data_IF_387676393339
#
_entry.id   IF_387676393339
#
_cell.length_a   1.000
_cell.length_b   1.000
_cell.length_c   1.000
_cell.angle_alpha   90.00
_cell.angle_beta   90.00
_cell.angle_gamma   90.00
#
_symmetry.space_group_name_H-M   'P 1'
#
loop_
_entity.id
_entity.type
_entity.pdbx_description
1 polymer ?
#
# COMPACT_ATOMS: atom_id res chain seq x y z
N UNK A 1 -6.66 -9.35 0.50
CA UNK A 1 -6.82 -10.80 0.16
C UNK A 1 -6.63 -11.63 -1.08
N UNK A 2 -6.09 -10.87 -2.20
CA UNK A 2 -5.53 -11.48 -3.51
C UNK A 2 -4.64 -12.17 -3.54
N UNK A 3 -3.33 -11.18 -3.13
CA UNK A 3 -2.20 -11.79 -2.97
C UNK A 3 -1.57 -12.28 -1.73
N UNK A 4 -1.41 -12.08 -0.52
CA UNK A 4 -0.78 -12.55 0.64
C UNK A 4 -1.49 -13.89 0.75
N UNK A 5 -2.70 -14.26 0.82
CA UNK A 5 -2.98 -15.70 0.49
C UNK A 5 -2.55 -16.74 -0.32
N UNK A 6 -2.03 -16.29 -1.30
CA UNK A 6 -1.68 -17.50 -2.67
C UNK A 6 -0.38 -17.81 -2.36
N UNK A 7 0.63 -16.89 -1.83
CA UNK A 7 2.05 -16.90 -1.47
C UNK A 7 2.46 -17.30 -0.63
N UNK A 8 1.96 -17.32 1.00
CA UNK A 8 2.08 -17.56 1.95
C UNK A 8 2.80 -18.15 2.09
N UNK A 9 4.48 -18.27 2.99
CA UNK A 9 5.48 -19.09 3.10
C UNK A 9 6.09 -19.34 1.58
N UNK A 10 6.25 -18.71 0.59
CA UNK A 10 6.77 -19.26 -0.60
C UNK A 10 8.31 -17.84 -0.56
N UNK A 11 9.50 -18.25 -1.36
CA UNK A 11 10.54 -17.36 -1.83
C UNK A 11 9.68 -15.80 -2.42
N UNK A 12 9.11 -15.92 -2.80
CA UNK A 12 8.33 -14.87 -3.72
C UNK A 12 7.36 -13.91 -3.07
N UNK A 13 6.84 -14.37 -1.55
CA UNK A 13 6.35 -13.13 -0.68
C UNK A 13 7.16 -12.39 -0.23
N UNK A 14 6.49 -10.87 -0.37
CA UNK A 14 6.80 -9.78 0.06
C UNK A 14 7.13 -9.62 1.48
N UNK A 15 5.90 -10.36 2.12
CA UNK A 15 5.29 -9.92 3.12
C UNK A 15 5.77 -10.81 4.30
N UNK A 16 6.76 -11.73 4.14
CA UNK A 16 7.28 -12.34 5.20
C UNK A 16 8.94 -12.10 5.41
N UNK A 17 9.22 -12.21 6.70
CA UNK A 17 10.20 -12.07 7.17
C UNK A 17 11.28 -12.92 6.88
N UNK A 18 12.50 -12.82 5.99
CA UNK A 18 13.55 -13.74 5.83
C UNK A 18 14.29 -14.17 7.38
N UNK A 19 14.86 -15.35 7.31
CA UNK A 19 15.51 -15.66 9.05
C UNK A 19 16.72 -14.91 8.75
N UNK A 20 16.82 -14.02 9.73
CA UNK A 20 17.84 -13.02 10.02
C UNK A 20 18.06 -12.05 9.46
N UNK A 21 16.60 -11.62 9.16
CA UNK A 21 16.39 -9.73 8.23
C UNK A 21 16.43 -9.48 9.25
N UNK A 22 16.34 -7.97 9.79
CA UNK A 22 16.44 -7.00 10.61
C UNK A 22 15.00 -6.15 10.10
N UNK A 23 14.27 -5.56 11.21
CA UNK A 23 13.35 -5.19 11.03
C UNK A 23 13.03 -3.88 9.78
N UNK A 24 14.09 -3.43 10.28
CA UNK A 24 14.50 -2.19 9.08
C UNK A 24 15.10 -2.70 7.92
N UNK A 25 15.41 -3.86 7.36
CA UNK A 25 15.71 -4.35 6.10
C UNK A 25 14.58 -4.56 5.67
N UNK A 26 12.96 -5.34 6.05
CA UNK A 26 11.95 -5.90 6.39
C UNK A 26 10.92 -4.82 5.73
N UNK A 27 10.75 -3.98 6.94
CA UNK A 27 9.68 -2.87 6.26
C UNK A 27 10.04 -2.27 5.27
N UNK A 28 11.00 -1.63 4.31
CA UNK A 28 11.21 -0.95 2.98
C UNK A 28 11.01 -1.98 2.29
N UNK A 29 11.28 -3.45 1.96
CA UNK A 29 11.24 -4.26 1.06
C UNK A 29 9.45 -4.83 1.07
N UNK A 30 9.17 -5.12 2.21
CA UNK A 30 7.77 -5.82 2.25
C UNK A 30 6.98 -4.49 1.80
N UNK A 31 6.98 -3.06 2.15
CA UNK A 31 6.13 -2.17 1.79
C UNK A 31 6.28 -2.05 0.13
N UNK A 32 7.32 -1.95 -0.76
CA UNK A 32 7.58 -1.48 -1.35
C UNK A 32 7.11 -2.74 -2.31
N UNK A 33 7.46 -4.18 -2.07
CA UNK A 33 7.22 -5.26 -2.78
C UNK A 33 5.65 -5.70 -2.62
N UNK A 34 4.69 -5.35 -1.69
CA UNK A 34 3.33 -4.98 -1.25
C UNK A 34 2.59 -4.29 -2.25
N UNK A 35 3.06 -2.87 -2.44
CA UNK A 35 2.67 -2.14 -3.46
C UNK A 35 2.76 -2.85 -5.25
N UNK A 36 3.95 -2.93 -5.14
CA UNK A 36 4.57 -3.06 -6.51
C UNK A 36 3.62 -4.87 -6.84
N UNK A 37 3.22 -5.99 -6.06
CA UNK A 37 2.19 -6.65 -6.28
C UNK A 37 0.81 -6.34 -6.22
N UNK A 38 0.35 -5.81 -5.70
CA UNK A 38 -1.15 -4.76 -5.71
C UNK A 38 -1.33 -4.16 -6.89
N UNK A 39 -0.08 -3.22 -7.41
CA UNK A 39 -0.38 -3.17 -8.57
C UNK A 39 -0.57 -3.69 -10.04
N UNK A 40 0.10 -4.95 -9.76
CA UNK A 40 0.39 -6.25 -11.12
C UNK A 40 -0.83 -6.69 -10.90
N UNK A 41 -1.16 -7.04 -9.81
CA UNK A 41 -2.81 -7.57 -9.77
C UNK A 41 -3.71 -6.63 -10.54
N UNK A 42 -3.31 -5.41 -10.24
CA UNK A 42 -4.95 -4.54 -10.63
C UNK A 42 -4.77 -4.06 -12.08
N UNK A 43 -3.23 -4.00 -12.51
CA UNK A 43 -2.96 -4.25 -13.54
C UNK A 43 -3.45 -5.40 -14.89
N UNK A 44 -3.02 -6.58 -14.17
CA UNK A 44 -3.63 -7.23 -15.06
C UNK A 44 -4.93 -7.89 -15.34
N UNK A 45 -5.72 -7.20 -13.77
CA UNK A 45 -7.19 -7.23 -13.80
C UNK A 45 -7.65 -6.25 -15.03
N UNK A 46 -7.21 -5.28 -15.36
CA UNK A 46 -7.74 -4.21 -16.47
C UNK A 46 -7.32 -4.63 -17.74
N UNK A 47 -6.35 -5.10 -17.96
CA UNK A 47 -5.79 -5.46 -18.99
C UNK A 47 -7.05 -6.97 -19.57
N UNK A 48 -7.55 -7.69 -18.59
CA UNK A 48 -8.26 -8.45 -18.93
C UNK A 48 -9.95 -8.31 -19.31
N UNK A 49 -10.25 -6.61 -19.09
CA UNK A 49 -11.22 -6.36 -19.06
C UNK A 49 -11.17 -5.03 -20.56
N UNK A 50 -9.76 -5.08 -20.79
CA UNK A 50 -10.03 -4.24 -22.28
C UNK A 50 -9.58 -2.69 -21.66
N UNK A 51 -9.21 -2.69 -20.16
CA UNK A 51 -9.42 -0.55 -20.03
C UNK A 51 -7.74 -0.71 -19.46
N UNK A 52 -8.13 0.82 -19.56
CA UNK A 52 -6.49 1.31 -19.04
C UNK A 52 -5.59 1.34 -18.02
N UNK A 53 -4.75 1.45 -17.30
CA UNK A 53 -3.79 0.61 -16.13
C UNK A 53 -4.69 2.37 -15.29
N UNK A 54 -4.13 3.42 -16.01
CA UNK A 54 -4.23 4.79 -15.39
C UNK A 54 -5.72 4.75 -15.86
N UNK A 55 -6.82 4.35 -15.01
CA UNK A 55 -8.13 5.25 -15.23
C UNK A 55 -8.61 4.90 -13.77
N UNK A 56 -9.66 5.89 -13.96
CA UNK A 56 -11.14 5.85 -12.61
C UNK A 56 -11.31 4.10 -11.81
N UNK A 57 -10.92 3.16 -13.08
CA UNK A 57 -11.48 2.21 -12.75
C UNK A 57 -10.41 1.33 -11.89
N UNK A 58 -9.01 1.76 -12.07
CA UNK A 58 -8.52 1.19 -11.52
C UNK A 58 -8.54 1.76 -9.39
N UNK A 59 -8.79 0.22 -8.81
CA UNK A 59 -8.97 0.07 -7.50
C UNK A 59 -8.09 1.22 -6.78
N UNK A 60 -6.50 1.14 -6.76
CA UNK A 60 -5.34 1.40 -6.04
C UNK A 60 -5.44 2.96 -6.45
N UNK A 61 -5.38 3.71 -7.40
CA UNK A 61 -5.62 5.01 -8.26
C UNK A 61 -6.76 5.55 -7.18
N UNK A 62 -8.12 4.63 -7.12
CA UNK A 62 -9.24 4.92 -6.65
C UNK A 62 -9.03 5.38 -5.10
N UNK A 63 -8.33 4.45 -4.41
CA UNK A 63 -7.82 4.56 -3.20
C UNK A 63 -6.97 5.97 -2.72
N UNK A 64 -5.71 5.53 -3.77
CA UNK A 64 -5.16 6.69 -3.27
C UNK A 64 -5.47 7.96 -3.63
N UNK A 65 -6.72 8.38 -4.56
CA UNK A 65 -7.56 9.65 -4.93
C UNK A 65 -8.24 9.81 -3.64
N UNK A 66 -8.89 9.11 -3.01
CA UNK A 66 -9.24 9.30 -1.62
C UNK A 66 -8.72 9.62 -0.67
N UNK A 67 -7.40 9.45 -0.48
CA UNK A 67 -7.04 9.48 0.92
C UNK A 67 -6.16 10.58 0.51
N UNK A 68 -5.87 11.43 -0.88
CA UNK A 68 -5.59 12.30 -1.25
C UNK A 68 -6.35 13.25 -1.16
N UNK A 69 -7.60 13.31 -1.46
CA UNK A 69 -8.49 14.29 -0.89
C UNK A 69 -9.34 14.31 0.32
N UNK A 70 -9.13 13.36 1.38
CA UNK A 70 -9.44 13.32 2.82
C UNK A 70 -8.44 14.27 3.20
N UNK A 71 -7.04 13.72 3.26
CA UNK A 71 -5.99 14.20 3.67
C UNK A 71 -6.00 16.12 2.94
N UNK A 72 -6.02 16.61 2.02
CA UNK A 72 -6.28 17.64 1.63
C UNK A 72 -7.64 18.37 2.52
N UNK A 73 -8.48 17.81 2.34
CA UNK A 73 -9.91 18.52 3.24
C UNK A 73 -9.39 18.16 4.45
N UNK A 74 -8.89 17.92 5.37
CA UNK A 74 -8.41 17.86 6.71
C UNK A 74 -7.27 18.80 6.88
N UNK A 75 -6.15 18.87 6.10
CA UNK A 75 -5.31 20.04 5.89
C UNK A 75 -5.35 21.27 5.56
N UNK A 76 -6.85 21.71 4.97
CA UNK A 76 -7.36 22.76 4.67
C UNK A 76 -8.24 23.05 5.73
N UNK A 77 -9.00 22.15 6.32
CA UNK A 77 -10.12 22.60 7.64
C UNK A 77 -9.26 22.80 8.97
N UNK A 78 -7.66 22.09 9.17
CA UNK A 78 -7.11 22.30 10.09
C UNK A 78 -5.37 22.75 10.05
N UNK A 79 -5.42 22.98 9.10
CA UNK A 79 -3.71 23.53 8.59
C UNK A 79 -2.84 23.01 8.38
N UNK A 80 -1.61 22.80 8.41
CA UNK A 80 -0.35 22.01 7.92
C UNK A 80 0.08 20.65 8.97
N UNK A 81 -0.51 21.57 10.41
CA UNK A 81 0.08 20.91 11.63
C UNK A 81 -0.92 19.27 11.32
N UNK A 82 -1.93 19.47 10.97
CA UNK A 82 -2.85 18.35 10.85
C UNK A 82 -2.22 17.17 9.78
N UNK A 83 -1.86 17.85 8.83
CA UNK A 83 -1.14 17.00 7.23
C UNK A 83 0.36 16.16 8.27
N UNK A 84 0.86 16.98 9.07
CA UNK A 84 2.22 16.49 10.08
C UNK A 84 2.22 14.78 10.82
N UNK A 85 0.60 15.65 11.31
CA UNK A 85 0.44 14.45 12.44
C UNK A 85 -0.54 12.92 11.79
N UNK A 86 -1.21 13.36 9.96
CA UNK A 86 -2.38 12.24 9.52
C UNK A 86 -0.96 11.36 8.71
N UNK A 87 0.68 12.28 8.33
CA UNK A 87 1.35 11.42 8.03
C UNK A 87 2.46 10.62 8.80
N UNK A 88 2.36 11.04 9.92
CA UNK A 88 3.07 10.22 11.19
C UNK A 88 2.29 8.83 11.66
N UNK A 89 0.87 9.53 11.91
CA UNK A 89 -0.07 8.28 12.17
C UNK A 89 -0.62 7.46 11.16
N UNK A 90 -0.47 7.81 10.10
CA UNK A 90 -0.11 6.49 8.66
C UNK A 90 0.94 5.77 8.60
N UNK A 91 2.12 6.35 8.74
CA UNK A 91 3.53 5.77 8.68
C UNK A 91 3.22 4.04 10.07
N UNK A 92 2.66 4.94 11.40
CA UNK A 92 2.58 4.02 12.78
C UNK A 92 1.80 3.14 12.19
N UNK A 93 0.49 3.63 12.00
CA UNK A 93 -0.33 2.29 11.40
C UNK A 93 -0.07 1.54 10.25
N UNK A 94 0.89 1.81 9.20
CA UNK A 94 1.27 0.67 8.37
C UNK A 94 2.59 -0.17 9.10
N UNK A 95 3.16 0.38 9.41
CA UNK A 95 4.13 -0.20 10.90
C UNK A 95 4.07 -1.27 11.40
N UNK A 96 2.69 -1.25 12.39
CA UNK A 96 1.75 -1.85 13.05
C UNK A 96 1.55 -3.36 12.25
N UNK A 97 0.61 -2.71 11.19
CA UNK A 97 -0.13 -3.78 10.57
C UNK A 97 1.11 -4.79 9.91
N UNK A 98 2.45 -4.57 10.17
CA UNK A 98 3.62 -5.51 9.28
C UNK A 98 4.29 -5.96 10.76
N UNK A 99 3.83 -5.79 12.17
CA UNK A 99 4.65 -6.09 13.02
C UNK A 99 3.78 -7.00 13.76
N UNK A 100 2.30 -7.34 13.16
CA UNK A 100 1.81 -8.24 13.84
C UNK A 100 1.19 -9.51 12.74
#
# INVERSE_FOLDING_TARGET
>A
NKGHHKNVATPEDPASSKMGETFWQFLPRTTIGSLTSAWNIEKARLERLDQNVISLKNENIQAWLMTVVMFGALTIAFGWAALAFLVVQAAFGAALLEVI
#
